data_IF_723950314463
#
_entry.id   IF_723950314463
#
_cell.length_a   1.000
_cell.length_b   1.000
_cell.length_c   1.000
_cell.angle_alpha   90.00
_cell.angle_beta   90.00
_cell.angle_gamma   90.00
#
_symmetry.space_group_name_H-M   'P 1'
#
loop_
_entity.id
_entity.type
_entity.pdbx_description
1 polymer ?
#
# COMPACT_ATOMS: atom_id res chain seq x y z
N UNK A 1 18.97 4.57 6.68
CA UNK A 1 17.81 4.63 5.76
C UNK A 1 18.31 6.44 6.14
N UNK A 2 17.88 7.22 5.46
CA UNK A 2 17.55 8.57 5.58
C UNK A 2 16.47 8.64 6.03
N UNK A 3 16.42 9.69 6.87
CA UNK A 3 15.13 10.27 7.84
C UNK A 3 14.88 11.55 6.99
N UNK A 4 13.92 11.05 6.26
CA UNK A 4 12.91 12.46 5.84
C UNK A 4 11.90 12.67 6.33
N UNK A 5 11.84 14.31 7.14
CA UNK A 5 11.02 15.10 7.41
C UNK A 5 10.11 15.54 6.85
N UNK A 6 8.49 14.73 6.19
CA UNK A 6 7.72 15.12 5.55
C UNK A 6 7.54 17.02 5.61
N UNK A 7 7.72 17.41 6.71
CA UNK A 7 7.59 18.76 6.79
C UNK A 7 8.88 19.48 6.39
N UNK A 8 10.00 18.98 6.25
CA UNK A 8 11.20 19.91 5.82
C UNK A 8 12.23 19.49 4.74
N UNK A 9 11.53 17.82 4.67
CA UNK A 9 12.17 17.60 3.39
C UNK A 9 11.02 16.91 2.27
N UNK A 10 12.10 17.67 1.40
CA UNK A 10 11.42 17.37 -0.05
C UNK A 10 10.94 15.87 -0.32
N UNK A 11 12.11 15.10 0.02
CA UNK A 11 11.40 13.61 -0.27
C UNK A 11 10.31 13.26 0.70
N UNK A 12 9.85 13.41 1.90
CA UNK A 12 9.06 13.88 2.61
C UNK A 12 8.06 14.07 2.03
N UNK A 13 7.75 15.56 1.54
CA UNK A 13 6.94 16.08 0.52
C UNK A 13 6.05 15.13 -0.57
N UNK A 14 7.20 14.91 -1.24
CA UNK A 14 7.15 13.81 -2.38
C UNK A 14 5.69 12.39 -2.15
N UNK A 15 6.34 11.68 -0.77
CA UNK A 15 5.49 11.05 -0.37
C UNK A 15 4.04 10.95 -0.20
N UNK A 16 3.82 12.68 0.75
CA UNK A 16 2.57 12.73 0.78
C UNK A 16 2.06 13.48 0.15
N UNK A 17 2.25 13.98 -1.26
CA UNK A 17 1.58 14.27 -2.92
C UNK A 17 0.97 13.21 -3.33
N UNK A 18 2.17 11.90 -3.24
CA UNK A 18 1.33 10.34 -3.86
C UNK A 18 0.16 9.86 -2.48
N UNK A 19 -0.08 10.29 -1.40
CA UNK A 19 -0.89 9.61 -1.15
C UNK A 19 -2.03 10.35 -1.35
N UNK A 20 -1.90 11.71 -1.79
CA UNK A 20 -3.04 12.23 -1.92
C UNK A 20 -3.48 12.08 -3.29
N UNK A 21 -2.32 11.67 -3.99
CA UNK A 21 -2.49 11.74 -5.14
C UNK A 21 -3.82 9.89 -5.54
N UNK A 22 -3.32 9.40 -4.99
CA UNK A 22 -4.09 7.88 -4.65
C UNK A 22 -4.89 7.93 -3.68
N UNK A 23 -4.90 8.72 -2.49
CA UNK A 23 -6.24 9.17 -2.43
C UNK A 23 -7.86 9.40 -3.32
N UNK A 24 -7.38 10.60 -4.72
CA UNK A 24 -7.99 10.77 -5.29
C UNK A 24 -8.25 9.56 -6.67
N UNK A 25 -7.71 8.71 -7.04
CA UNK A 25 -7.60 8.20 -7.57
C UNK A 25 -8.33 6.46 -7.07
N UNK A 26 -8.48 6.39 -5.88
CA UNK A 26 -9.16 5.17 -5.35
C UNK A 26 -10.68 5.94 -5.41
N UNK A 27 -11.04 7.05 -5.38
CA UNK A 27 -12.18 7.88 -5.27
C UNK A 27 -12.85 7.99 -6.53
N UNK A 28 -12.00 8.15 -7.30
CA UNK A 28 -12.52 8.23 -8.82
C UNK A 28 -12.95 6.95 -9.24
N UNK A 29 -11.89 5.52 -9.14
CA UNK A 29 -11.74 4.02 -9.02
C UNK A 29 -13.74 4.11 -8.22
N UNK A 30 -13.96 4.27 -6.98
CA UNK A 30 -15.18 3.67 -6.69
C UNK A 30 -16.60 4.41 -7.24
N UNK A 31 -16.20 6.08 -7.54
CA UNK A 31 -17.25 6.55 -8.18
C UNK A 31 -17.66 5.43 -9.64
N UNK A 32 -16.62 5.36 -10.20
CA UNK A 32 -16.59 4.71 -11.48
C UNK A 32 -17.18 3.54 -10.92
N UNK A 33 -16.90 2.60 -10.07
CA UNK A 33 -17.71 1.40 -10.42
C UNK A 33 -19.11 1.41 -9.94
N UNK A 34 -19.64 2.24 -8.83
CA UNK A 34 -21.03 2.37 -8.21
C UNK A 34 -21.71 2.79 -9.35
N UNK A 35 -21.40 3.87 -10.18
CA UNK A 35 -21.73 4.03 -11.57
C UNK A 35 -21.93 3.42 -12.34
N UNK A 36 -21.24 1.99 -12.71
CA UNK A 36 -21.68 1.01 -13.06
C UNK A 36 -22.23 -0.16 -12.87
N UNK A 37 -22.65 -0.45 -11.33
CA UNK A 37 -23.20 -1.72 -10.74
C UNK A 37 -22.18 -2.68 -10.35
N UNK A 38 -20.99 -2.40 -10.66
CA UNK A 38 -19.71 -3.05 -10.32
C UNK A 38 -19.06 -2.72 -9.14
N UNK A 39 -18.39 -3.81 -8.47
CA UNK A 39 -17.73 -3.57 -7.44
C UNK A 39 -15.80 -4.23 -8.03
N UNK A 40 -14.99 -3.02 -7.45
CA UNK A 40 -13.44 -4.00 -7.42
C UNK A 40 -13.12 -4.80 -6.43
N UNK A 41 -12.60 -5.90 -6.47
CA UNK A 41 -12.02 -7.03 -5.29
C UNK A 41 -11.14 -6.77 -4.78
N UNK A 42 -10.02 -6.11 -5.75
CA UNK A 42 -8.47 -6.20 -5.57
C UNK A 42 -8.18 -4.97 -5.83
N UNK A 43 -6.97 -4.24 -5.13
CA UNK A 43 -6.40 -2.99 -5.81
C UNK A 43 -5.11 -3.26 -5.73
N UNK A 44 -4.47 -3.29 -7.00
CA UNK A 44 -2.94 -3.13 -7.22
C UNK A 44 -2.34 -1.95 -7.16
N UNK A 45 -1.57 -1.53 -6.17
CA UNK A 45 -0.60 -0.10 -5.95
C UNK A 45 0.95 -0.37 -6.46
N UNK A 46 1.42 0.11 -7.98
CA UNK A 46 2.48 -0.02 -7.75
C UNK A 46 3.39 1.50 -8.17
N UNK A 47 4.66 1.25 -7.58
CA UNK A 47 5.45 2.70 -7.55
C UNK A 47 6.26 2.90 -8.82
N UNK A 48 6.52 1.41 -8.99
CA UNK A 48 7.53 1.54 -10.00
C UNK A 48 6.92 0.29 -11.07
N UNK A 49 7.93 0.35 -12.44
CA UNK A 49 7.52 -0.76 -13.48
C UNK A 49 7.95 -2.06 -12.81
N UNK A 50 7.55 -2.80 -12.15
CA UNK A 50 7.66 -4.04 -12.05
C UNK A 50 7.41 -5.05 -12.84
N UNK A 51 8.08 -5.09 -13.98
CA UNK A 51 8.21 -6.06 -15.12
C UNK A 51 8.47 -7.34 -14.51
N UNK A 52 9.18 -7.47 -13.51
CA UNK A 52 8.58 -9.00 -12.91
C UNK A 52 7.80 -9.57 -11.97
N UNK A 53 6.07 -8.92 -11.84
CA UNK A 53 5.45 -8.97 -11.42
C UNK A 53 4.27 -9.58 -12.31
N UNK A 54 4.65 -9.77 -13.61
CA UNK A 54 4.24 -10.23 -14.68
C UNK A 54 4.17 -11.76 -15.23
N UNK A 55 2.90 -12.30 -15.08
CA UNK A 55 1.48 -12.15 -15.08
C UNK A 55 1.30 -12.49 -13.01
N UNK A 56 0.76 -11.72 -12.37
CA UNK A 56 0.27 -11.65 -11.35
C UNK A 56 -0.62 -12.24 -10.78
N UNK A 57 -0.92 -13.82 -9.82
CA UNK A 57 -2.13 -14.48 -9.95
C UNK A 57 -2.22 -14.33 -9.00
N UNK A 58 -3.77 -13.57 -9.12
CA UNK A 58 -4.63 -13.48 -8.10
C UNK A 58 -5.32 -14.28 -6.92
N UNK A 59 -4.88 -15.65 -7.74
CA UNK A 59 -5.71 -16.96 -6.95
C UNK A 59 -4.44 -16.98 -5.77
N UNK A 60 -3.84 -16.58 -5.66
CA UNK A 60 -2.97 -17.19 -4.46
C UNK A 60 -3.23 -16.18 -3.49
N UNK A 61 -3.98 -15.25 -3.16
CA UNK A 61 -4.15 -14.21 -2.27
C UNK A 61 -5.41 -14.85 -1.80
N UNK A 62 -5.62 -14.63 -0.50
CA UNK A 62 -6.83 -15.59 -0.03
C UNK A 62 -7.92 -14.18 -0.44
N UNK A 63 -9.58 -14.65 -0.10
CA UNK A 63 -10.88 -13.86 0.30
C UNK A 63 -10.23 -13.69 1.25
N UNK A 64 -10.15 -12.84 2.42
CA UNK A 64 -10.94 -12.59 3.70
C UNK A 64 -12.04 -11.82 4.17
N UNK A 65 -12.80 -12.24 4.89
CA UNK A 65 -13.69 -11.16 5.61
C UNK A 65 -12.92 -10.03 6.05
N UNK A 66 -12.97 -8.99 5.72
CA UNK A 66 -12.45 -7.49 6.43
C UNK A 66 -11.22 -7.63 5.67
N UNK A 67 -10.18 -6.45 6.24
CA UNK A 67 -9.09 -5.29 5.57
C UNK A 67 -7.76 -6.57 5.74
N UNK A 68 -7.70 -6.58 4.04
CA UNK A 68 -6.34 -7.05 4.11
C UNK A 68 -4.84 -6.46 2.96
N UNK A 69 -4.10 -6.14 3.29
CA UNK A 69 -3.25 -5.87 2.87
C UNK A 69 -1.76 -7.23 2.60
N UNK A 70 -1.42 -7.64 1.44
CA UNK A 70 -0.06 -7.72 0.96
C UNK A 70 0.92 -6.72 0.29
N UNK A 71 1.79 -6.89 0.98
CA UNK A 71 2.96 -6.19 0.79
C UNK A 71 4.28 -7.37 0.30
N UNK A 72 5.70 -6.38 -0.30
CA UNK A 72 6.58 -7.54 -0.48
C UNK A 72 7.41 -7.75 0.86
N UNK A 73 7.97 -8.74 1.10
CA UNK A 73 8.88 -8.43 2.46
C UNK A 73 10.34 -7.73 2.00
N UNK A 74 10.41 -6.82 2.80
CA UNK A 74 11.77 -6.16 2.79
C UNK A 74 12.75 -6.55 3.91
N UNK A 75 13.38 -7.66 3.55
CA UNK A 75 14.65 -8.29 4.02
C UNK A 75 15.46 -7.53 4.89
N UNK A 76 15.90 -6.32 4.54
CA UNK A 76 17.08 -5.54 4.28
C UNK A 76 16.63 -4.22 5.51
N UNK A 77 14.66 -3.66 6.01
CA UNK A 77 14.21 -2.46 6.69
C UNK A 77 13.54 -3.17 7.68
N UNK A 78 13.37 -4.23 7.81
CA UNK A 78 11.77 -4.54 8.41
C UNK A 78 10.88 -3.60 8.24
N UNK A 79 10.32 -3.38 7.19
CA UNK A 79 9.04 -2.95 6.87
C UNK A 79 8.11 -3.22 5.88
N UNK A 80 6.95 -2.58 5.36
CA UNK A 80 6.56 -3.13 4.44
C UNK A 80 7.31 -2.66 3.49
N UNK A 81 7.47 -2.89 1.60
CA UNK A 81 8.39 -2.30 0.33
C UNK A 81 6.54 -1.81 0.11
N UNK A 82 6.69 -0.73 -0.03
CA UNK A 82 5.65 0.07 -0.39
C UNK A 82 5.72 0.55 -2.13
N UNK A 83 6.67 -0.97 -2.80
CA UNK A 83 6.85 -0.53 -3.91
C UNK A 83 5.58 -1.22 -5.24
N UNK A 84 5.10 -2.32 -4.35
CA UNK A 84 3.94 -3.32 -4.63
C UNK A 84 3.16 -3.23 -3.44
N UNK A 85 1.84 -2.42 -3.44
CA UNK A 85 1.32 -3.41 -2.59
C UNK A 85 -0.50 -4.15 -3.65
N UNK A 86 -0.61 -4.98 -2.90
CA UNK A 86 -1.86 -5.60 -3.01
C UNK A 86 -2.74 -5.81 -1.93
N UNK A 87 -4.20 -5.02 -2.08
CA UNK A 87 -5.02 -5.17 -0.82
C UNK A 87 -6.56 -5.19 -1.22
N UNK A 88 -7.55 -5.59 -0.36
CA UNK A 88 -8.92 -5.82 -1.15
C UNK A 88 -9.46 -4.50 -0.80
N UNK A 89 -10.79 -4.47 -1.15
CA UNK A 89 -11.58 -3.11 -1.00
C UNK A 89 -11.79 -2.78 0.06
N UNK A 90 -11.83 -3.47 1.38
CA UNK A 90 -12.11 -2.90 2.83
C UNK A 90 -10.91 -2.32 2.90
N UNK A 91 -9.69 -2.88 2.65
CA UNK A 91 -8.34 -2.36 3.30
C UNK A 91 -8.26 -0.98 2.42
N UNK A 92 -8.86 -1.43 1.17
CA UNK A 92 -8.40 0.07 0.19
C UNK A 92 -9.70 1.22 0.56
N UNK A 93 -10.36 1.00 1.43
CA UNK A 93 -11.29 2.32 2.03
C UNK A 93 -10.55 2.45 3.19
N UNK A 94 -9.71 2.01 4.18
CA UNK A 94 -8.76 2.81 5.21
C UNK A 94 -7.70 3.08 4.53
N UNK A 95 -6.91 2.31 3.53
CA UNK A 95 -5.39 3.21 2.96
C UNK A 95 -5.96 4.22 2.21
N UNK A 96 -7.03 4.40 1.95
CA UNK A 96 -7.41 5.97 1.12
C UNK A 96 -7.68 7.39 1.86
N UNK A 97 -7.22 7.08 3.48
CA UNK A 97 -7.46 7.85 4.91
C UNK A 97 -5.33 8.24 4.91
N UNK A 98 -4.64 7.62 4.46
CA UNK A 98 -3.48 7.45 4.55
C UNK A 98 -3.06 8.82 4.77
N UNK A 99 -3.41 10.22 3.25
CA UNK A 99 -3.14 11.65 3.54
C UNK A 99 -3.89 12.39 4.44
N UNK A 100 -4.85 11.84 5.01
CA UNK A 100 -5.16 12.47 5.69
C UNK A 100 -5.08 12.29 7.13
N UNK A 101 -4.64 11.33 7.87
CA UNK A 101 -4.39 10.57 9.15
C UNK A 101 -2.89 10.85 8.92
N UNK A 102 -2.27 11.48 8.05
CA UNK A 102 -0.72 12.22 8.21
C UNK A 102 -0.69 13.54 8.64
N UNK A 103 -2.36 14.17 8.54
CA UNK A 103 -2.09 15.94 9.35
C UNK A 103 -3.29 15.61 10.34
N UNK A 104 -4.19 14.85 10.78
CA UNK A 104 -5.22 14.84 11.42
C UNK A 104 -4.77 13.75 12.42
N UNK A 105 -3.68 13.28 12.81
CA UNK A 105 -2.81 12.67 13.49
C UNK A 105 -4.00 12.00 14.60
N UNK A 106 -4.72 10.69 14.10
CA UNK A 106 -6.06 9.95 15.54
C UNK A 106 -4.68 8.79 16.30
N UNK A 107 -4.24 9.40 15.57
CA UNK A 107 -3.30 7.53 16.61
C UNK A 107 -1.27 7.78 17.07
N UNK A 108 -1.19 7.74 18.22
CA UNK A 108 -0.31 8.21 19.00
C UNK A 108 1.04 6.85 18.18
N UNK A 109 0.77 5.77 17.53
CA UNK A 109 1.66 4.91 16.90
C UNK A 109 2.44 5.55 15.64
N UNK A 110 1.59 6.80 14.86
CA UNK A 110 2.07 7.46 13.76
C UNK A 110 2.54 8.84 14.05
N UNK A 111 3.08 9.02 15.56
CA UNK A 111 3.88 10.11 16.13
C UNK A 111 5.45 9.95 15.73
N UNK A 112 5.26 8.43 15.73
CA UNK A 112 7.04 7.26 16.09
C UNK A 112 7.73 7.28 14.47
N UNK A 113 7.01 8.04 13.47
CA UNK A 113 6.90 7.54 12.09
C UNK A 113 7.94 8.49 11.28
N UNK A 114 9.84 8.11 10.49
CA UNK A 114 10.15 8.68 10.19
C UNK A 114 10.63 8.86 8.80
N UNK A 115 9.27 7.64 7.52
CA UNK A 115 9.84 7.54 6.37
C UNK A 115 8.43 6.66 6.11
N UNK A 116 8.05 6.79 4.91
CA UNK A 116 6.85 5.93 4.36
C UNK A 116 6.83 4.49 4.60
N UNK A 117 7.80 3.94 5.04
CA UNK A 117 7.87 2.63 5.22
C UNK A 117 6.86 2.72 6.57
N UNK A 118 7.79 3.05 7.47
CA UNK A 118 7.98 3.11 9.12
C UNK A 118 5.99 3.66 9.05
N UNK A 119 5.96 4.76 8.23
CA UNK A 119 4.38 5.11 8.35
C UNK A 119 3.38 4.26 8.27
N UNK A 120 3.84 3.34 6.59
CA UNK A 120 2.50 2.85 6.20
C UNK A 120 2.53 1.64 7.58
N UNK A 121 3.67 1.25 7.87
CA UNK A 121 3.52 -0.22 8.95
C UNK A 121 3.04 0.21 10.29
N UNK A 122 2.64 1.52 10.73
CA UNK A 122 2.08 2.27 12.06
C UNK A 122 0.70 2.41 11.41
N UNK A 123 0.50 2.72 10.13
CA UNK A 123 -1.22 3.16 9.61
C UNK A 123 -1.82 1.68 9.91
N UNK A 124 -0.94 0.36 9.47
CA UNK A 124 -1.85 -0.50 9.37
C UNK A 124 -2.03 -1.50 10.41
N UNK A 125 -1.27 -0.69 11.54
CA UNK A 125 -1.34 -0.77 13.14
C UNK A 125 -2.81 -0.12 13.49
N UNK A 126 -2.16 0.92 13.61
CA UNK A 126 -3.69 1.93 13.64
C UNK A 126 -4.58 1.68 13.35
N UNK A 127 -5.37 1.21 12.20
CA UNK A 127 -6.33 0.81 11.52
C UNK A 127 -7.02 -0.37 11.42
N UNK A 128 -6.30 -1.31 11.83
CA UNK A 128 -6.18 -2.63 11.97
C UNK A 128 -6.06 -3.50 10.78
N UNK A 129 -5.30 -3.16 10.17
CA UNK A 129 -5.23 -4.31 8.96
C UNK A 129 -4.30 -4.83 8.67
N UNK A 130 -4.16 -6.43 8.98
CA UNK A 130 -3.71 -7.26 8.41
C UNK A 130 -2.86 -7.22 7.47
N UNK A 131 -1.83 -7.21 7.64
CA UNK A 131 -0.50 -6.98 7.03
C UNK A 131 0.36 -8.88 6.73
N UNK A 132 0.26 -8.69 5.34
CA UNK A 132 0.85 -10.47 5.20
C UNK A 132 2.16 -10.00 3.89
N UNK A 133 2.86 -10.24 4.53
CA UNK A 133 4.66 -9.64 3.75
C UNK A 133 4.79 -11.51 2.81
N UNK A 134 4.78 -10.86 1.67
CA UNK A 134 5.02 -12.62 0.62
C UNK A 134 6.40 -12.47 0.38
N UNK A 135 7.09 -13.09 -0.10
CA UNK A 135 8.03 -13.70 -0.73
C UNK A 135 8.06 -12.86 -2.54
N UNK A 136 9.49 -12.15 -2.35
CA UNK A 136 9.08 -11.34 -3.70
C UNK A 136 8.69 -12.26 -4.93
N UNK A 137 8.96 -13.57 -4.92
CA UNK A 137 9.03 -15.00 -5.72
C UNK A 137 7.14 -15.60 -5.73
N UNK A 138 6.75 -14.57 -5.24
CA UNK A 138 4.91 -14.23 -4.92
C UNK A 138 4.26 -13.74 -5.87
N UNK A 139 4.80 -12.36 -5.45
CA UNK A 139 4.74 -11.47 -6.30
C UNK A 139 4.85 -11.72 -7.70
N UNK A 140 6.65 -12.09 -8.04
CA UNK A 140 6.73 -12.64 -9.51
C UNK A 140 6.44 -14.12 -9.96
N UNK A 141 6.22 -14.44 -11.19
CA UNK A 141 6.21 -16.05 -11.49
C UNK A 141 7.32 -16.57 -11.93
N UNK A 142 7.50 -17.76 -11.40
CA UNK A 142 8.88 -18.57 -11.06
C UNK A 142 9.55 -18.70 -12.26
N UNK A 143 8.58 -18.15 -13.96
CA UNK A 143 9.20 -18.39 -15.32
C UNK A 143 10.57 -17.22 -15.94
N UNK A 144 9.81 -16.12 -15.08
CA UNK A 144 10.73 -14.79 -15.13
C UNK A 144 12.14 -14.72 -14.91
N UNK A 145 12.74 -15.29 -13.96
CA UNK A 145 13.93 -14.58 -12.98
C UNK A 145 14.92 -15.42 -14.05
N UNK A 146 14.74 -16.33 -15.02
CA UNK A 146 16.17 -16.89 -15.51
C UNK A 146 16.20 -16.67 -17.08
N UNK A 147 15.94 -15.31 -17.40
CA UNK A 147 16.54 -14.83 -18.87
C UNK A 147 17.37 -13.81 -18.48
#
# INVERSE_FOLDING_TARGET
>A
MSLYSPYEDEVGRNVLRRYKTLDMLMEAAEHRAESQGTNYTWVLELREDLLWLQPLNLSAFGSSEGPMLYGIDCLLYGGINDKALLYNMDAGALLKRRYSAFYHNDATILDNTHNAESFLAGFTVAYDIPVILMPVLQFAPVSSMYR
#
